data_IF_817280436109
#
_entry.id   IF_817280436109
#
_cell.length_a   1.000
_cell.length_b   1.000
_cell.length_c   1.000
_cell.angle_alpha   90.00
_cell.angle_beta   90.00
_cell.angle_gamma   90.00
#
_symmetry.space_group_name_H-M   'P 1'
#
loop_
_entity.id
_entity.type
_entity.pdbx_description
1 polymer ?
#
# COMPACT_ATOMS: atom_id res chain seq x y z
N UNK A 1 0.40 2.09 -20.01
CA UNK A 1 -1.07 2.67 -19.50
C UNK A 1 -1.57 1.30 -18.75
N UNK A 2 -1.92 2.33 -17.44
CA UNK A 2 -2.23 1.61 -16.11
C UNK A 2 -3.44 0.38 -16.56
N UNK A 3 -3.66 -0.70 -15.99
CA UNK A 3 -5.01 -1.36 -16.44
C UNK A 3 -4.99 -2.11 -15.11
N UNK A 4 -6.46 -3.27 -15.22
CA UNK A 4 -6.64 -3.75 -13.90
C UNK A 4 -5.42 -5.08 -13.64
N UNK A 5 -4.89 -5.57 -14.41
CA UNK A 5 -4.07 -6.61 -14.08
C UNK A 5 -2.57 -5.60 -13.39
N UNK A 6 -1.88 -4.51 -14.03
CA UNK A 6 -1.20 -3.90 -13.74
C UNK A 6 -1.21 -3.35 -12.19
N UNK A 7 -2.71 -3.03 -11.50
CA UNK A 7 -3.36 -3.05 -10.12
C UNK A 7 -2.92 -3.89 -9.17
N UNK A 8 -3.59 -5.26 -9.63
CA UNK A 8 -4.01 -6.33 -9.29
C UNK A 8 -2.44 -7.37 -8.73
N UNK A 9 -1.48 -6.88 -9.62
CA UNK A 9 0.06 -7.54 -10.00
C UNK A 9 0.46 -6.92 -8.63
N UNK A 10 0.57 -5.16 -8.35
CA UNK A 10 0.71 -4.25 -8.00
C UNK A 10 0.48 -4.74 -5.73
N UNK A 11 -0.60 -4.52 -5.95
CA UNK A 11 -1.05 -4.87 -4.99
C UNK A 11 -0.94 -6.44 -4.62
N UNK A 12 -0.90 -7.40 -4.84
CA UNK A 12 -0.29 -8.44 -4.65
C UNK A 12 0.93 -8.22 -4.11
N UNK A 13 1.69 -7.39 -5.11
CA UNK A 13 3.06 -7.52 -4.67
C UNK A 13 3.53 -6.82 -3.46
N UNK A 14 2.41 -5.90 -3.29
CA UNK A 14 2.64 -5.15 -1.67
C UNK A 14 2.40 -6.07 -0.48
N UNK A 15 1.46 -6.89 -0.43
CA UNK A 15 0.77 -7.97 0.18
C UNK A 15 2.03 -8.99 0.35
N UNK A 16 2.94 -9.33 -0.14
CA UNK A 16 4.14 -10.31 -0.13
C UNK A 16 4.65 -9.39 0.59
N UNK A 17 5.23 -7.72 0.10
CA UNK A 17 6.56 -6.84 0.86
C UNK A 17 5.77 -7.05 2.32
N UNK A 18 4.47 -6.49 2.91
CA UNK A 18 4.14 -6.37 3.88
C UNK A 18 4.36 -7.91 4.65
N UNK A 19 4.08 -8.72 4.43
CA UNK A 19 4.64 -9.90 5.27
C UNK A 19 5.95 -10.33 5.40
N UNK A 20 6.61 -10.00 4.03
CA UNK A 20 8.26 -10.83 3.98
C UNK A 20 9.10 -9.64 5.08
N UNK A 21 8.86 -8.01 4.58
CA UNK A 21 9.58 -7.06 5.02
C UNK A 21 11.02 -6.88 4.57
N UNK A 22 10.98 -7.80 3.33
CA UNK A 22 12.40 -7.61 2.32
C UNK A 22 12.54 -6.33 2.41
N UNK A 23 13.88 -5.94 2.49
CA UNK A 23 14.36 -4.10 1.22
C UNK A 23 13.92 -4.70 -0.23
N UNK A 24 14.10 -5.84 -0.62
CA UNK A 24 14.25 -6.07 -2.50
C UNK A 24 12.59 -6.14 -2.76
N UNK A 25 11.73 -6.86 -1.95
CA UNK A 25 10.19 -6.73 -2.02
C UNK A 25 9.58 -5.26 -1.66
N UNK A 26 9.80 -4.60 -0.76
CA UNK A 26 9.86 -2.95 -0.76
C UNK A 26 10.03 -2.21 -2.14
N UNK A 27 11.30 -2.15 -2.14
CA UNK A 27 11.88 -1.66 -3.21
C UNK A 27 11.10 -1.69 -4.67
N UNK A 28 10.76 -3.05 -4.70
CA UNK A 28 10.44 -3.28 -6.14
C UNK A 28 9.15 -2.65 -6.40
N UNK A 29 8.37 -1.92 -5.13
CA UNK A 29 6.65 -1.49 -5.20
C UNK A 29 7.30 0.23 -5.97
N UNK A 30 7.52 0.51 -5.42
CA UNK A 30 7.97 2.02 -5.74
C UNK A 30 9.11 2.65 -6.83
N UNK A 31 8.78 3.61 -7.25
CA UNK A 31 9.90 4.61 -7.46
C UNK A 31 11.14 4.63 -7.22
N UNK A 32 12.22 5.19 -8.08
CA UNK A 32 13.43 5.78 -7.06
C UNK A 32 13.01 6.96 -6.26
N UNK A 33 11.91 8.20 -7.04
CA UNK A 33 12.14 9.01 -6.74
C UNK A 33 10.38 8.68 -6.07
N UNK A 34 9.53 8.25 -5.61
CA UNK A 34 8.36 7.88 -5.12
C UNK A 34 8.33 8.05 -4.02
N UNK A 35 6.88 8.88 -3.58
CA UNK A 35 6.13 9.48 -2.65
C UNK A 35 5.05 8.64 -2.10
N UNK A 36 5.57 7.99 -0.38
CA UNK A 36 4.25 7.31 0.16
C UNK A 36 3.82 7.95 1.26
N UNK A 37 2.76 8.41 1.29
CA UNK A 37 2.18 9.20 2.36
C UNK A 37 0.97 8.51 3.14
N UNK A 38 1.34 8.23 4.32
CA UNK A 38 0.56 7.31 5.58
C UNK A 38 -0.72 8.00 5.65
N UNK A 39 -0.72 8.98 5.43
CA UNK A 39 -2.20 9.63 5.72
C UNK A 39 -2.08 10.95 4.49
N UNK A 40 -3.16 11.23 4.19
CA UNK A 40 -3.69 11.90 3.17
C UNK A 40 -2.99 13.90 3.47
N UNK A 41 -2.90 13.66 4.83
CA UNK A 41 -2.46 14.82 5.25
C UNK A 41 -1.49 15.33 5.68
N UNK A 42 -0.62 14.07 5.69
CA UNK A 42 1.11 13.76 6.15
C UNK A 42 2.02 13.94 5.13
N UNK A 43 3.02 14.79 5.78
CA UNK A 43 3.92 14.83 4.75
C UNK A 43 4.34 13.28 4.76
N UNK A 44 4.88 13.54 2.71
CA UNK A 44 5.16 12.69 1.90
C UNK A 44 6.63 12.25 2.32
N UNK A 45 6.82 10.66 2.44
CA UNK A 45 8.18 9.95 2.62
C UNK A 45 8.64 9.88 1.16
N UNK A 46 9.32 10.63 0.69
CA UNK A 46 10.10 11.29 -0.68
C UNK A 46 11.50 9.96 -0.33
N UNK A 47 11.34 9.41 -1.38
CA UNK A 47 12.63 8.10 -2.00
C UNK A 47 12.45 7.22 -1.57
N UNK A 48 12.65 5.96 -2.56
CA UNK A 48 12.70 4.49 -2.39
C UNK A 48 13.45 4.49 -0.86
N UNK A 49 14.71 5.01 -1.09
CA UNK A 49 15.31 4.81 0.67
C UNK A 49 14.73 5.35 1.79
N UNK A 50 14.08 6.13 1.76
CA UNK A 50 13.38 6.26 2.67
C UNK A 50 12.02 6.05 3.15
N UNK A 51 11.61 5.44 1.71
CA UNK A 51 10.19 4.89 1.88
C UNK A 51 10.87 3.28 2.61
N UNK A 52 11.88 2.71 2.12
CA UNK A 52 12.26 1.49 2.76
C UNK A 52 12.29 1.46 4.14
N UNK A 53 12.93 2.28 4.83
CA UNK A 53 13.71 2.51 6.05
C UNK A 53 12.54 3.05 7.02
N UNK A 54 11.15 3.77 6.35
CA UNK A 54 10.04 3.89 6.99
C UNK A 54 9.16 2.38 7.18
N UNK A 55 8.87 2.43 6.24
CA UNK A 55 8.44 0.62 6.26
C UNK A 55 8.69 -0.21 7.75
N UNK A 56 10.08 -0.04 7.24
CA UNK A 56 11.20 -1.56 8.51
C UNK A 56 11.13 -0.82 9.55
N UNK A 57 10.62 0.63 9.92
CA UNK A 57 10.67 1.10 11.06
C UNK A 57 8.85 1.02 11.88
N UNK A 58 8.05 1.04 10.76
CA UNK A 58 6.81 0.22 11.32
C UNK A 58 6.35 -0.98 10.61
N UNK A 59 7.31 -1.90 11.13
CA UNK A 59 6.83 -3.40 10.38
C UNK A 59 6.56 -4.29 11.86
N UNK A 60 5.59 -4.85 11.12
CA UNK A 60 4.80 -5.18 12.11
C UNK A 60 4.90 -7.06 12.24
N UNK A 61 4.86 -7.50 13.48
CA UNK A 61 5.62 -8.69 13.38
C UNK A 61 4.95 -10.04 12.40
N UNK A 62 5.09 -11.14 12.83
CA UNK A 62 4.51 -12.25 11.40
C UNK A 62 2.93 -12.37 11.20
N UNK A 63 2.23 -12.11 10.29
CA UNK A 63 1.38 -11.93 9.45
C UNK A 63 0.52 -12.85 10.32
N UNK A 64 -0.28 -11.80 11.20
CA UNK A 64 -1.52 -11.59 11.85
C UNK A 64 -2.64 -11.04 11.34
N UNK A 65 -2.53 -10.68 10.07
CA UNK A 65 -3.46 -9.97 9.42
C UNK A 65 -4.53 -11.06 8.35
N UNK A 66 -5.77 -10.74 8.28
CA UNK A 66 -6.84 -10.98 7.10
C UNK A 66 -6.79 -9.62 5.78
N UNK A 67 -6.40 -9.35 4.62
CA UNK A 67 -6.57 -8.71 4.17
C UNK A 67 -7.41 -8.83 2.69
N UNK A 68 -8.53 -8.48 2.45
CA UNK A 68 -9.58 -8.45 1.01
C UNK A 68 -9.24 -6.61 0.64
N UNK A 69 -9.42 -6.96 -0.43
CA UNK A 69 -9.51 -5.66 -1.56
C UNK A 69 -10.21 -5.79 -2.95
N UNK A 70 -10.35 -4.94 -3.27
CA UNK A 70 -11.34 -4.50 -4.58
C UNK A 70 -10.53 -3.59 -5.34
N UNK A 71 -10.05 -3.19 -6.54
CA UNK A 71 -10.14 -2.22 -7.57
C UNK A 71 -11.47 -1.46 -7.60
N UNK A 72 -11.46 -0.16 -7.39
CA UNK A 72 -12.90 0.69 -7.59
C UNK A 72 -12.71 0.83 -9.12
N UNK A 73 -11.64 1.90 -9.25
CA UNK A 73 -11.77 2.38 -10.53
C UNK A 73 -10.37 2.50 -11.31
N UNK A 74 -9.72 2.55 -12.05
CA UNK A 74 -8.71 3.51 -12.69
C UNK A 74 -8.89 4.74 -13.61
N UNK A 75 -8.19 5.95 -13.48
CA UNK A 75 -8.52 7.09 -14.27
C UNK A 75 -7.00 7.00 -15.19
N UNK A 76 -6.49 7.10 -16.40
CA UNK A 76 -4.92 6.78 -16.74
C UNK A 76 -4.02 6.08 -15.87
N UNK A 77 -3.14 6.78 -14.93
CA UNK A 77 -1.80 6.08 -14.28
C UNK A 77 -2.40 6.06 -12.73
N UNK A 78 -3.67 6.83 -12.33
CA UNK A 78 -4.26 7.25 -11.35
C UNK A 78 -5.35 5.70 -10.90
N UNK A 79 -4.79 4.95 -9.59
CA UNK A 79 -5.35 3.91 -9.58
C UNK A 79 -6.27 3.91 -8.20
N UNK A 80 -7.33 3.68 -7.33
CA UNK A 80 -8.04 3.76 -6.25
C UNK A 80 -8.71 1.88 -6.23
N UNK A 81 -7.81 1.94 -4.91
CA UNK A 81 -8.46 0.58 -4.11
C UNK A 81 -8.74 0.46 -3.31
N UNK A 82 -9.92 -0.05 -3.08
CA UNK A 82 -10.07 -0.39 -1.46
C UNK A 82 -10.25 -1.83 -0.82
N UNK A 83 -9.72 -1.69 0.44
CA UNK A 83 -9.11 -3.23 1.09
C UNK A 83 -10.44 -2.99 2.76
N UNK A 84 -9.89 -4.18 3.22
CA UNK A 84 -10.55 -4.39 4.32
C UNK A 84 -9.01 -5.51 5.01
N UNK A 85 -8.96 -4.41 6.45
CA UNK A 85 -7.77 -5.45 7.26
C UNK A 85 -8.30 -6.02 8.31
N UNK A 86 -8.26 -7.43 8.46
CA UNK A 86 -8.68 -7.58 10.17
C UNK A 86 -7.33 -8.36 10.67
N UNK A 87 -7.18 -7.63 11.90
CA UNK A 87 -5.86 -8.08 12.92
C UNK A 87 -7.00 -9.34 13.66
N UNK A 88 -5.80 -10.11 13.84
CA UNK A 88 -6.62 -11.50 15.07
C UNK A 88 -6.30 -11.00 16.32
N UNK A 89 -6.09 -9.25 17.02
CA UNK A 89 -6.32 -9.06 17.77
C UNK A 89 -7.57 -8.30 18.17
N UNK A 90 -8.52 -8.36 17.16
CA UNK A 90 -9.76 -7.87 16.97
C UNK A 90 -10.01 -6.09 16.30
N UNK A 91 -8.69 -5.76 16.22
CA UNK A 91 -8.54 -4.48 15.47
C UNK A 91 -8.85 -4.61 13.70
N UNK A 92 -9.89 -3.67 13.44
CA UNK A 92 -10.49 -3.76 12.17
C UNK A 92 -10.54 -2.48 11.40
N UNK A 93 -10.19 -2.48 10.48
CA UNK A 93 -10.13 -1.14 9.21
C UNK A 93 -10.49 -1.27 7.78
N UNK A 94 -10.94 -0.15 7.44
CA UNK A 94 -11.23 -0.11 5.99
C UNK A 94 -10.21 0.59 5.81
N UNK A 95 -9.76 0.41 4.21
CA UNK A 95 -8.76 1.15 3.95
C UNK A 95 -9.26 1.34 2.37
N UNK A 96 -8.55 3.10 1.85
CA UNK A 96 -8.88 3.10 0.54
C UNK A 96 -7.31 3.79 0.17
N UNK A 97 -6.40 3.16 -0.91
CA UNK A 97 -5.42 3.66 -0.89
C UNK A 97 -5.49 4.13 -2.76
N UNK A 98 -4.81 5.04 -2.69
CA UNK A 98 -4.44 6.16 -3.97
C UNK A 98 -3.30 5.83 -4.52
N UNK A 99 -3.23 5.16 -6.29
CA UNK A 99 -1.93 5.03 -6.43
C UNK A 99 -1.88 5.18 -7.75
N UNK A 100 -0.89 6.31 -7.62
CA UNK A 100 -0.22 6.47 -8.85
C UNK A 100 1.07 6.12 -9.80
N UNK A 101 0.63 5.23 -11.01
CA UNK A 101 1.57 4.24 -11.94
C UNK A 101 2.43 4.90 -12.45
N UNK A 102 4.06 4.91 -12.64
CA UNK A 102 4.49 5.15 -13.29
C UNK A 102 4.95 3.79 -14.97
N UNK A 103 5.24 4.18 -16.34
CA UNK A 103 5.08 3.30 -16.98
C UNK A 103 5.84 1.77 -16.77
N UNK A 104 6.67 1.87 -15.77
CA UNK A 104 6.47 0.56 -15.52
C UNK A 104 6.28 -0.42 -14.60
N UNK A 105 5.06 0.02 -13.82
CA UNK A 105 4.20 -0.40 -13.19
C UNK A 105 4.01 -0.87 -11.75
N UNK A 106 5.47 0.29 -11.61
CA UNK A 106 6.30 0.93 -10.09
C UNK A 106 5.03 2.13 -9.54
N UNK A 107 5.08 2.09 -8.60
CA UNK A 107 4.27 3.59 -7.95
C UNK A 107 4.97 4.41 -7.40
N UNK A 108 4.75 5.87 -8.34
CA UNK A 108 5.72 6.72 -8.34
C UNK A 108 4.37 7.46 -7.11
N UNK A 109 3.85 7.25 -6.60
CA UNK A 109 3.03 7.72 -5.06
C UNK A 109 2.12 7.10 -4.38
N UNK A 110 1.88 6.69 -3.53
CA UNK A 110 0.81 6.31 -2.84
C UNK A 110 0.78 6.57 -1.35
N UNK A 111 -1.11 7.15 -1.60
CA UNK A 111 -1.90 7.46 -0.32
C UNK A 111 -2.38 6.22 0.28
N UNK A 112 -2.38 6.36 1.89
CA UNK A 112 -2.84 5.50 2.37
C UNK A 112 -4.22 6.53 3.21
N UNK A 113 -5.16 5.84 3.20
CA UNK A 113 -6.59 6.31 3.82
C UNK A 113 -7.34 5.48 4.45
N UNK A 114 -6.82 5.67 6.18
CA UNK A 114 -7.49 4.08 7.20
C UNK A 114 -8.35 4.52 8.11
N UNK A 115 -9.75 4.15 8.36
CA UNK A 115 -10.12 3.95 9.80
C UNK A 115 -10.66 3.10 10.37
N UNK A 116 -11.05 2.86 11.14
CA UNK A 116 -11.70 1.91 12.01
C UNK A 116 -12.79 1.73 11.52
N UNK A 117 -13.24 0.36 11.68
CA UNK A 117 -14.74 -0.07 11.46
C UNK A 117 -15.34 -0.20 12.36
N UNK A 118 -16.84 0.21 12.36
CA UNK A 118 -17.62 -0.57 14.03
C UNK A 118 -17.34 -1.96 14.05
N UNK A 119 -17.71 -2.03 15.56
CA UNK A 119 -16.76 -3.16 15.87
C UNK A 119 -15.50 -3.29 15.65
N UNK A 120 -14.65 -2.23 15.37
CA UNK A 120 -12.84 -2.80 15.69
C UNK A 120 -12.81 -2.54 17.19
N UNK A 121 -11.60 -3.05 17.90
CA UNK A 121 -11.07 -2.88 19.16
C UNK A 121 -10.62 -1.66 18.98
#
# INVERSE_FOLDING_TARGET
>A
MTDTATVSNWVTAYRTAWGSNLDADIRALFTDDGDYLFGPSDEPVHGVDAIVATWLSRAEGPDDTTFSWNVLGIDGDLAFVQGKVDYTDGQLFDNLWVIRFAPDGRASSFTEWWMKRPGSK
#
